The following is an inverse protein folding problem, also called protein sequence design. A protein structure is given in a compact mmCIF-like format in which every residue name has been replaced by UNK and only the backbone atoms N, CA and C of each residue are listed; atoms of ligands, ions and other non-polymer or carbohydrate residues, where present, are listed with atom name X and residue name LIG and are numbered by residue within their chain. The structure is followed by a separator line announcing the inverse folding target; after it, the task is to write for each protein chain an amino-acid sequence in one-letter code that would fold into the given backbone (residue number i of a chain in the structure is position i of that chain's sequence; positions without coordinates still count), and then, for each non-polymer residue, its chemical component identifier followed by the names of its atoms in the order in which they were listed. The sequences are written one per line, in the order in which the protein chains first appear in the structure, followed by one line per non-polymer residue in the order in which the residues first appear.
data_IF_665791971953
#
_entry.id   IF_665791971953
#
_cell.length_a   1.000
_cell.length_b   1.000
_cell.length_c   1.000
_cell.angle_alpha   90.00
_cell.angle_beta   90.00
_cell.angle_gamma   90.00
#
_symmetry.space_group_name_H-M   'P 1'
#
loop_
_entity.id
_entity.type
_entity.pdbx_description
1 polymer ?
#
# COMPACT_ATOMS: atom_id res chain seq x y z
N UNK A 1 56.61 21.71 -12.36
CA UNK A 1 55.64 21.38 -11.63
C UNK A 1 54.86 20.41 -12.77
N UNK A 2 54.88 19.29 -12.52
CA UNK A 2 53.91 17.64 -13.78
C UNK A 2 52.68 17.83 -13.27
N UNK A 3 51.91 18.08 -13.84
CA UNK A 3 50.08 18.46 -13.98
C UNK A 3 49.39 17.04 -13.53
N UNK A 4 48.42 16.66 -12.31
CA UNK A 4 48.21 15.88 -11.35
C UNK A 4 47.14 14.65 -12.37
N UNK A 5 46.83 15.17 -13.63
CA UNK A 5 46.12 14.65 -14.48
C UNK A 5 46.19 13.08 -14.46
N UNK A 6 47.45 12.77 -14.59
CA UNK A 6 47.59 10.98 -14.68
C UNK A 6 47.56 9.72 -13.39
N UNK A 7 47.23 10.69 -12.54
CA UNK A 7 47.37 9.48 -11.76
C UNK A 7 45.61 9.09 -11.30
N UNK A 8 45.24 10.14 -11.30
CA UNK A 8 43.24 9.64 -11.46
C UNK A 8 42.79 8.91 -12.40
N UNK A 9 43.15 9.10 -13.52
CA UNK A 9 43.18 7.88 -15.36
C UNK A 9 43.47 6.65 -14.77
N UNK A 10 44.99 6.69 -13.99
CA UNK A 10 45.28 5.38 -13.48
C UNK A 10 44.67 4.80 -12.60
N UNK A 11 43.93 5.51 -11.64
CA UNK A 11 43.17 5.28 -10.28
C UNK A 11 42.02 4.35 -11.42
N UNK A 12 40.96 5.22 -12.44
CA UNK A 12 39.55 4.92 -12.54
C UNK A 12 40.20 3.59 -13.60
N UNK A 13 41.51 3.08 -14.48
CA UNK A 13 41.80 2.07 -14.87
C UNK A 13 42.25 1.15 -14.10
N UNK A 14 42.50 0.83 -13.39
CA UNK A 14 43.07 -0.07 -12.46
C UNK A 14 41.82 -0.06 -11.42
N UNK A 15 41.13 0.85 -11.35
CA UNK A 15 39.74 -0.01 -10.50
C UNK A 15 38.44 -0.60 -11.26
N UNK A 16 38.27 -0.21 -12.26
CA UNK A 16 37.72 -0.95 -13.70
C UNK A 16 38.32 -2.19 -13.50
N UNK A 17 39.62 -2.43 -13.87
CA UNK A 17 40.11 -3.81 -13.72
C UNK A 17 39.97 -4.57 -12.59
N UNK A 18 40.42 -4.23 -11.69
CA UNK A 18 39.97 -4.78 -10.47
C UNK A 18 38.15 -5.24 -10.11
N UNK A 19 37.53 -4.49 -10.45
CA UNK A 19 36.11 -4.59 -10.58
C UNK A 19 35.44 -5.68 -11.73
N UNK A 20 36.32 -5.62 -12.84
CA UNK A 20 36.37 -6.41 -14.04
C UNK A 20 36.56 -8.04 -13.86
N UNK A 21 38.08 -8.22 -13.38
CA UNK A 21 38.25 -9.17 -12.37
C UNK A 21 37.15 -9.91 -11.49
N UNK A 22 36.72 -8.96 -10.49
CA UNK A 22 36.27 -9.60 -9.13
C UNK A 22 35.06 -9.41 -10.24
N UNK A 23 34.18 -9.20 -11.04
CA UNK A 23 33.09 -9.81 -11.42
C UNK A 23 33.05 -10.73 -12.20
N UNK A 24 34.15 -10.90 -12.69
CA UNK A 24 34.67 -12.48 -13.65
C UNK A 24 34.86 -13.49 -12.39
N UNK A 25 35.42 -13.47 -11.36
CA UNK A 25 35.85 -14.68 -10.48
C UNK A 25 34.41 -14.81 -9.86
N UNK A 26 33.54 -14.01 -9.59
CA UNK A 26 31.98 -14.38 -9.38
C UNK A 26 31.19 -14.74 -9.66
N UNK A 27 31.41 -14.46 -10.94
CA UNK A 27 30.76 -14.91 -12.19
C UNK A 27 31.23 -16.27 -12.43
N UNK A 28 31.96 -16.65 -12.39
CA UNK A 28 32.84 -18.27 -12.59
C UNK A 28 32.58 -19.16 -11.17
N UNK A 29 32.60 -18.65 -10.08
CA UNK A 29 32.23 -19.13 -9.14
C UNK A 29 30.56 -19.40 -8.69
N UNK A 30 29.67 -18.26 -9.22
CA UNK A 30 28.30 -18.22 -9.60
C UNK A 30 27.86 -19.75 -10.74
N UNK A 31 28.70 -19.68 -11.39
CA UNK A 31 28.44 -20.87 -12.22
C UNK A 31 29.30 -22.23 -12.15
N UNK A 32 29.57 -22.52 -11.39
CA UNK A 32 30.59 -23.52 -10.34
C UNK A 32 29.33 -24.18 -9.96
N UNK A 33 28.81 -22.97 -8.88
CA UNK A 33 27.96 -23.18 -7.45
C UNK A 33 26.36 -23.96 -8.58
N UNK A 34 26.46 -23.52 -9.40
CA UNK A 34 24.89 -23.42 -10.11
C UNK A 34 24.85 -24.92 -10.91
N UNK A 35 25.96 -25.32 -11.32
CA UNK A 35 26.32 -26.65 -11.97
C UNK A 35 26.16 -27.34 -11.22
N UNK A 36 26.59 -27.72 -9.94
CA UNK A 36 26.62 -28.45 -8.64
C UNK A 36 24.90 -28.43 -8.20
N UNK A 37 24.59 -27.15 -8.08
CA UNK A 37 23.27 -27.26 -7.25
C UNK A 37 22.59 -27.82 -8.70
N UNK A 38 22.41 -27.55 -9.64
CA UNK A 38 21.71 -28.60 -10.76
C UNK A 38 21.89 -29.93 -10.75
N UNK A 39 23.15 -30.59 -10.43
CA UNK A 39 23.21 -31.72 -11.05
C UNK A 39 22.46 -33.37 -9.90
N UNK A 40 21.90 -33.67 -10.72
CA UNK A 40 20.81 -34.76 -10.51
C UNK A 40 21.86 -35.28 -9.02
N UNK A 41 22.79 -36.19 -9.34
CA UNK A 41 23.38 -36.66 -8.60
C UNK A 41 25.10 -36.14 -8.57
N UNK A 42 26.10 -35.69 -7.08
CA UNK A 42 27.04 -35.08 -7.03
C UNK A 42 28.10 -36.24 -7.00
N UNK A 43 28.65 -35.93 -7.95
CA UNK A 43 30.09 -36.57 -8.84
C UNK A 43 31.18 -36.49 -7.31
N UNK A 44 31.60 -36.13 -6.65
CA UNK A 44 32.90 -35.93 -5.86
C UNK A 44 32.03 -35.19 -4.45
N UNK A 45 32.92 -35.95 -3.11
CA UNK A 45 32.40 -35.10 -1.92
C UNK A 45 32.53 -33.56 -1.45
N UNK A 46 32.94 -33.10 -2.11
CA UNK A 46 33.54 -31.88 -1.89
C UNK A 46 31.85 -31.06 -2.95
N UNK A 47 31.80 -31.66 -3.81
CA UNK A 47 30.35 -31.29 -4.67
C UNK A 47 29.24 -31.41 -3.90
N UNK A 48 28.97 -32.45 -3.35
CA UNK A 48 28.28 -33.15 -2.00
C UNK A 48 28.36 -32.16 -0.68
N UNK A 49 29.52 -31.84 -0.34
CA UNK A 49 29.15 -30.91 0.32
C UNK A 49 29.12 -29.18 0.35
N UNK A 50 29.48 -29.25 -0.58
CA UNK A 50 28.79 -27.67 -1.56
C UNK A 50 27.17 -27.64 -1.56
N UNK A 51 26.60 -28.71 -1.95
CA UNK A 51 24.50 -28.86 -2.03
C UNK A 51 24.24 -28.82 -0.87
N UNK A 52 24.59 -29.53 0.44
CA UNK A 52 24.45 -29.92 1.27
C UNK A 52 23.97 -28.41 2.04
N UNK A 53 25.62 -27.29 2.02
CA UNK A 53 25.66 -26.17 2.24
C UNK A 53 24.64 -25.50 1.76
N UNK A 54 24.21 -25.33 0.28
CA UNK A 54 23.39 -24.77 -0.72
C UNK A 54 21.95 -25.01 -0.11
N UNK A 55 21.51 -26.33 -0.03
CA UNK A 55 20.07 -26.73 0.33
C UNK A 55 19.61 -26.14 2.09
N UNK A 56 20.85 -26.30 3.05
CA UNK A 56 20.79 -25.66 4.21
C UNK A 56 20.65 -24.53 4.10
N UNK A 57 21.41 -23.47 3.21
CA UNK A 57 21.22 -22.17 3.58
C UNK A 57 20.22 -21.70 3.08
N UNK A 58 19.26 -22.32 1.74
CA UNK A 58 17.72 -21.86 1.65
C UNK A 58 16.88 -22.69 2.23
N UNK A 59 16.94 -23.62 2.77
CA UNK A 59 15.82 -24.01 4.01
C UNK A 59 16.04 -23.36 5.01
N UNK A 60 17.15 -22.78 5.59
CA UNK A 60 17.37 -21.84 6.74
C UNK A 60 16.76 -20.55 6.44
N UNK A 61 16.72 -19.68 5.14
CA UNK A 61 16.04 -18.47 4.90
C UNK A 61 14.39 -18.93 4.68
N UNK A 62 14.07 -20.17 4.36
CA UNK A 62 12.99 -20.74 4.36
C UNK A 62 11.88 -20.45 5.84
N UNK A 63 12.95 -21.24 6.21
CA UNK A 63 12.23 -20.72 7.79
C UNK A 63 12.30 -20.15 8.63
N UNK A 64 13.61 -18.96 8.08
CA UNK A 64 13.31 -17.79 9.30
C UNK A 64 12.28 -17.12 8.28
N UNK A 65 11.88 -17.26 7.01
CA UNK A 65 10.76 -16.58 6.46
C UNK A 65 9.34 -17.20 6.88
N UNK A 66 9.50 -18.45 6.99
CA UNK A 66 7.60 -18.77 7.50
C UNK A 66 8.07 -18.52 9.00
N UNK A 67 9.20 -18.56 9.90
CA UNK A 67 8.95 -18.29 11.45
C UNK A 67 8.61 -16.70 11.23
N UNK A 68 9.10 -15.66 10.63
CA UNK A 68 8.59 -14.18 10.71
C UNK A 68 6.96 -14.27 10.15
N UNK A 69 6.63 -14.51 8.95
CA UNK A 69 5.77 -14.94 8.86
C UNK A 69 4.53 -15.29 9.85
N UNK A 70 4.50 -16.17 10.67
CA UNK A 70 4.01 -16.81 11.57
C UNK A 70 3.78 -15.93 12.65
N UNK A 71 5.12 -15.35 13.59
CA UNK A 71 4.96 -14.60 14.36
C UNK A 71 4.71 -13.13 14.55
N UNK A 72 5.82 -12.61 13.50
CA UNK A 72 5.26 -11.34 13.30
C UNK A 72 4.12 -10.82 12.55
N UNK A 73 3.95 -11.73 11.07
CA UNK A 73 2.24 -11.55 10.38
C UNK A 73 1.34 -12.17 10.61
N UNK A 74 1.37 -13.34 10.97
CA UNK A 74 0.12 -13.59 12.01
C UNK A 74 -0.33 -13.73 13.42
N UNK A 75 0.92 -12.93 13.78
CA UNK A 75 0.55 -12.80 15.51
C UNK A 75 0.01 -14.38 15.91
N UNK A 76 0.82 -15.71 15.65
CA UNK A 76 1.12 -16.83 16.18
C UNK A 76 2.38 -16.23 17.51
N UNK A 77 1.69 -17.24 18.80
CA UNK A 77 2.70 -17.26 19.90
C UNK A 77 4.02 -18.10 19.59
N UNK A 78 5.33 -17.08 20.06
CA UNK A 78 6.67 -17.59 19.93
C UNK A 78 6.97 -19.29 19.38
N UNK A 79 6.50 -19.89 20.57
CA UNK A 79 6.46 -21.36 21.04
C UNK A 79 6.10 -21.98 19.50
N UNK A 80 4.72 -22.38 19.28
CA UNK A 80 3.99 -22.66 18.58
C UNK A 80 4.64 -22.75 16.81
N UNK A 81 4.76 -21.30 16.67
CA UNK A 81 5.17 -20.33 15.76
C UNK A 81 6.86 -20.84 14.84
N UNK A 82 7.92 -21.31 16.24
CA UNK A 82 8.92 -21.67 15.65
C UNK A 82 8.79 -23.35 15.52
N UNK A 83 8.55 -23.98 16.06
CA UNK A 83 7.94 -25.26 16.11
C UNK A 83 7.52 -25.49 14.58
N UNK A 84 6.42 -24.77 14.13
CA UNK A 84 6.54 -25.05 12.77
C UNK A 84 7.36 -24.78 11.49
N UNK A 85 8.03 -23.71 12.10
CA UNK A 85 8.96 -22.95 11.06
C UNK A 85 10.25 -24.03 11.22
N UNK A 86 10.75 -24.72 12.02
CA UNK A 86 11.98 -25.92 12.19
C UNK A 86 11.40 -26.91 11.47
N UNK A 87 10.04 -27.08 11.86
CA UNK A 87 9.89 -28.77 10.90
C UNK A 87 9.33 -28.79 9.31
N UNK A 88 8.93 -27.05 9.08
CA UNK A 88 9.26 -26.89 7.36
C UNK A 88 10.03 -26.68 6.81
N UNK A 89 11.25 -25.93 7.70
CA UNK A 89 12.89 -25.63 7.56
C UNK A 89 13.30 -27.24 7.13
N UNK A 90 13.30 -27.99 8.19
CA UNK A 90 13.58 -29.57 8.11
C UNK A 90 13.24 -30.40 7.03
N UNK A 91 11.56 -30.45 6.69
CA UNK A 91 11.18 -31.08 5.51
C UNK A 91 11.70 -30.14 4.19
N UNK A 92 11.73 -28.85 3.73
CA UNK A 92 12.58 -27.96 2.98
C UNK A 92 13.98 -28.69 2.55
N UNK A 93 14.69 -28.99 3.46
CA UNK A 93 16.59 -29.07 3.52
C UNK A 93 16.27 -30.73 3.03
N UNK A 94 15.59 -31.57 3.66
CA UNK A 94 15.31 -32.69 3.33
C UNK A 94 15.42 -33.06 1.37
N UNK A 95 13.76 -32.12 1.38
CA UNK A 95 13.35 -32.50 -0.12
C UNK A 95 14.42 -31.64 -0.79
N UNK A 96 15.06 -30.25 -0.88
CA UNK A 96 16.05 -29.96 -1.48
C UNK A 96 17.36 -30.39 -1.55
N UNK A 97 17.64 -31.55 -0.31
CA UNK A 97 18.98 -32.29 -0.76
C UNK A 97 18.61 -33.44 -1.42
N UNK A 98 17.69 -34.51 -0.86
CA UNK A 98 17.19 -35.81 -1.69
C UNK A 98 16.50 -35.85 -3.10
N UNK A 99 15.57 -34.81 -3.12
CA UNK A 99 14.35 -34.68 -4.28
C UNK A 99 15.18 -33.87 -5.45
N UNK A 100 15.85 -33.90 -6.35
CA UNK A 100 16.08 -33.27 -7.84
C UNK A 100 15.34 -32.37 -8.37
N UNK A 101 13.41 -32.80 -8.30
CA UNK A 101 12.85 -32.04 -8.84
C UNK A 101 12.39 -30.69 -8.16
N UNK A 102 12.63 -30.85 -6.22
CA UNK A 102 12.21 -30.13 -5.41
C UNK A 102 13.27 -28.30 -5.34
N UNK A 103 14.49 -29.10 -5.58
CA UNK A 103 15.65 -28.23 -5.90
C UNK A 103 15.30 -27.11 -7.27
N UNK A 104 14.59 -27.60 -8.81
CA UNK A 104 14.52 -27.13 -9.17
C UNK A 104 13.13 -26.27 -9.18
N UNK A 105 12.08 -26.89 -8.77
CA UNK A 105 10.90 -25.75 -8.33
C UNK A 105 11.51 -24.51 -7.15
N UNK A 106 12.35 -25.27 -6.37
CA UNK A 106 12.77 -23.74 -5.42
C UNK A 106 13.34 -22.51 -6.71
N UNK A 107 14.51 -22.98 -7.27
CA UNK A 107 14.94 -21.89 -8.35
C UNK A 107 14.16 -21.73 -9.36
N UNK A 108 12.45 -22.42 -9.58
CA UNK A 108 12.05 -21.50 -10.53
C UNK A 108 10.99 -21.02 -10.18
N UNK A 109 10.87 -20.78 -8.57
CA UNK A 109 10.03 -19.89 -7.86
C UNK A 109 10.45 -18.14 -7.99
N UNK A 110 12.23 -17.93 -7.88
CA UNK A 110 12.52 -16.77 -8.16
C UNK A 110 12.59 -16.27 -9.36
N UNK A 111 12.40 -16.55 -10.89
CA UNK A 111 12.23 -15.80 -12.20
C UNK A 111 10.70 -15.79 -12.11
N UNK A 112 9.60 -16.89 -11.53
CA UNK A 112 8.19 -16.70 -11.12
C UNK A 112 7.56 -15.46 -10.89
N UNK A 113 8.30 -15.05 -9.94
CA UNK A 113 8.09 -13.72 -8.99
C UNK A 113 8.14 -12.46 -10.39
N UNK A 114 8.87 -12.80 -11.10
CA UNK A 114 9.37 -11.68 -12.80
C UNK A 114 8.29 -11.86 -13.48
N UNK A 115 7.32 -12.63 -13.45
CA UNK A 115 5.98 -12.94 -14.34
C UNK A 115 4.71 -12.25 -14.24
N UNK A 116 3.79 -12.28 -14.91
CA UNK A 116 2.40 -11.67 -14.16
C UNK A 116 1.84 -12.29 -13.16
N UNK A 117 2.35 -13.17 -12.33
CA UNK A 117 1.64 -13.87 -11.17
C UNK A 117 2.32 -13.17 -9.94
N UNK A 118 3.50 -13.01 -10.39
CA UNK A 118 4.45 -12.04 -9.27
C UNK A 118 4.22 -10.62 -9.11
N UNK A 119 3.78 -9.91 -10.71
CA UNK A 119 3.73 -8.68 -10.37
C UNK A 119 2.20 -8.30 -9.93
N UNK A 120 1.27 -9.23 -9.86
CA UNK A 120 -0.28 -8.85 -9.63
C UNK A 120 -0.14 -9.06 -7.82
N UNK A 121 0.86 -10.27 -7.23
CA UNK A 121 1.28 -10.32 -5.89
C UNK A 121 1.85 -8.98 -5.54
N UNK A 122 2.89 -8.13 -6.29
CA UNK A 122 3.41 -7.20 -6.04
C UNK A 122 2.29 -5.89 -6.03
N UNK A 123 2.06 -5.77 -6.51
CA UNK A 123 0.72 -4.77 -6.69
C UNK A 123 -0.10 -4.60 -5.51
N UNK A 124 -0.51 -6.51 -5.34
CA UNK A 124 -1.28 -6.34 -3.88
C UNK A 124 -1.32 -5.94 -3.47
N UNK A 125 0.34 -6.64 -2.52
CA UNK A 125 0.70 -6.34 -1.41
C UNK A 125 0.93 -4.52 -1.21
N UNK A 126 1.48 -3.72 -2.48
CA UNK A 126 1.49 -2.48 -2.53
C UNK A 126 -0.07 -1.55 -1.94
N UNK A 127 -0.73 -2.07 -2.43
CA UNK A 127 -1.75 -1.81 -2.13
C UNK A 127 -2.48 -1.85 -0.61
N UNK A 128 -1.82 -3.09 -0.24
CA UNK A 128 -2.70 -3.61 1.34
C UNK A 128 -1.79 -2.60 1.81
N UNK A 129 -0.32 -2.08 1.82
CA UNK A 129 0.66 -1.66 2.73
C UNK A 129 0.72 -0.41 2.78
N UNK A 130 -0.35 -0.12 1.22
CA UNK A 130 -0.57 1.83 1.69
C UNK A 130 -1.85 1.93 2.07
N UNK A 131 -2.86 1.04 2.12
CA UNK A 131 -4.40 1.14 2.84
C UNK A 131 -4.23 1.06 4.49
N UNK A 132 -3.03 -0.22 5.00
CA UNK A 132 -2.94 -0.13 6.05
C UNK A 132 -2.75 0.88 6.51
N UNK A 133 -1.89 1.97 6.16
CA UNK A 133 -0.89 3.28 6.98
C UNK A 133 -2.20 4.33 7.07
N UNK A 134 -2.57 4.27 5.66
CA UNK A 134 -3.35 5.72 5.12
C UNK A 134 -4.84 5.46 5.46
N UNK A 135 -5.49 4.65 5.31
CA UNK A 135 -7.19 4.61 6.08
C UNK A 135 -7.02 5.03 7.31
N UNK A 136 -6.01 4.35 7.87
CA UNK A 136 -6.46 4.40 9.70
C UNK A 136 -6.22 5.89 9.88
N UNK A 137 -5.18 6.31 9.68
CA UNK A 137 -4.05 7.68 9.39
C UNK A 137 -5.75 9.20 9.25
N UNK A 138 -6.25 8.46 8.14
CA UNK A 138 -7.57 9.87 7.34
C UNK A 138 -8.07 9.72 8.55
N UNK A 139 -9.10 8.45 8.77
CA UNK A 139 -10.05 8.22 9.47
C UNK A 139 -9.52 8.88 10.75
N UNK A 140 -8.64 8.91 11.83
CA UNK A 140 -7.68 9.36 12.74
C UNK A 140 -8.08 10.47 13.10
N UNK A 141 -7.78 11.51 11.72
CA UNK A 141 -7.55 12.60 10.99
C UNK A 141 -8.75 13.58 11.51
N UNK A 142 -10.18 12.68 10.43
CA UNK A 142 -11.62 12.90 10.33
C UNK A 142 -12.14 13.21 11.79
N UNK A 143 -11.77 12.02 12.87
CA UNK A 143 -12.12 12.07 14.11
C UNK A 143 -11.59 13.42 15.12
N UNK A 144 -10.50 13.63 15.08
CA UNK A 144 -9.78 14.59 15.50
C UNK A 144 -10.40 15.88 15.06
N UNK A 145 -11.20 15.87 14.04
CA UNK A 145 -11.69 17.42 12.94
C UNK A 145 -13.45 16.61 13.24
N UNK A 146 -14.00 16.07 13.78
CA UNK A 146 -15.20 16.26 14.24
C UNK A 146 -15.46 15.95 15.62
N UNK A 147 -14.06 15.98 16.83
CA UNK A 147 -14.33 16.04 17.56
C UNK A 147 -13.94 17.55 18.26
N UNK A 148 -13.28 18.72 17.73
CA UNK A 148 -13.40 19.62 17.30
C UNK A 148 -14.83 20.46 17.03
N UNK A 149 -15.68 19.66 15.90
CA UNK A 149 -16.74 20.36 15.67
C UNK A 149 -17.61 19.73 16.82
N UNK A 150 -17.25 18.81 17.86
CA UNK A 150 -18.50 18.25 18.55
C UNK A 150 -17.85 19.54 20.09
N UNK A 151 -16.71 19.46 20.21
CA UNK A 151 -16.64 20.71 21.39
C UNK A 151 -16.98 22.54 20.87
N UNK A 152 -17.27 22.76 19.65
CA UNK A 152 -17.37 23.90 19.26
C UNK A 152 -18.87 24.41 19.25
N UNK A 153 -19.56 22.89 18.87
CA UNK A 153 -21.07 22.86 18.98
C UNK A 153 -21.45 23.03 20.12
N UNK A 154 -20.88 22.42 21.25
CA UNK A 154 -21.42 21.99 22.64
C UNK A 154 -21.22 23.26 23.56
N UNK A 155 -20.43 24.24 23.08
CA UNK A 155 -19.84 25.34 23.63
C UNK A 155 -20.73 26.37 23.07
N UNK A 156 -20.94 26.57 21.91
CA UNK A 156 -21.48 27.50 21.11
C UNK A 156 -23.31 27.90 21.96
N UNK A 157 -23.65 25.65 21.74
CA UNK A 157 -24.58 25.44 21.93
C UNK A 157 -25.33 25.97 23.85
N UNK A 158 -23.91 25.80 24.87
CA UNK A 158 -24.06 26.29 26.06
C UNK A 158 -24.01 28.10 26.27
N UNK A 159 -23.60 28.18 25.56
CA UNK A 159 -23.48 29.80 25.58
C UNK A 159 -24.41 30.63 24.89
N UNK A 160 -25.21 29.75 23.55
CA UNK A 160 -26.40 30.34 23.24
C UNK A 160 -27.58 30.02 24.19
N UNK A 161 -27.46 28.71 24.97
CA UNK A 161 -28.35 28.78 26.37
C UNK A 161 -28.50 29.66 27.12
N UNK A 162 -27.06 30.11 27.83
CA UNK A 162 -27.06 30.75 29.21
C UNK A 162 -27.24 32.30 28.24
N UNK A 163 -27.20 33.04 26.78
CA UNK A 163 -27.32 34.16 26.58
C UNK A 163 -28.98 34.39 26.72
N UNK A 164 -29.95 33.29 26.41
CA UNK A 164 -31.40 33.00 26.24
C UNK A 164 -32.13 33.35 27.70
N UNK A 165 -31.36 32.39 28.71
CA UNK A 165 -31.74 32.91 30.08
C UNK A 165 -31.52 34.20 30.43
N UNK A 166 -30.42 34.40 30.23
CA UNK A 166 -30.04 36.14 30.88
C UNK A 166 -31.17 36.87 29.91
N UNK A 167 -31.17 37.02 28.83
CA UNK A 167 -32.15 38.08 28.38
C UNK A 167 -33.38 37.49 28.88
N UNK A 168 -34.41 36.48 28.87
CA UNK A 168 -34.73 36.27 29.75
C UNK A 168 -35.06 36.74 31.18
N UNK A 169 -34.54 36.66 31.70
CA UNK A 169 -34.09 37.01 32.92
C UNK A 169 -34.09 38.43 33.15
N UNK A 170 -33.35 39.56 32.10
CA UNK A 170 -33.50 40.83 31.87
C UNK A 170 -34.91 41.40 31.58
N UNK A 171 -35.82 40.68 30.70
CA UNK A 171 -37.02 40.98 29.98
C UNK A 171 -37.76 41.08 31.16
N UNK A 172 -37.69 39.90 32.20
CA UNK A 172 -38.44 39.61 33.55
C UNK A 172 -38.23 41.05 34.32
N UNK A 173 -36.70 41.34 34.78
CA UNK A 173 -36.78 42.49 35.37
C UNK A 173 -37.01 43.86 35.08
N UNK A 174 -37.58 44.07 33.66
CA UNK A 174 -38.40 44.95 32.95
C UNK A 174 -39.96 45.08 32.97
N UNK A 175 -40.32 44.19 33.76
CA UNK A 175 -42.21 43.65 34.01
C UNK A 175 -42.17 43.49 35.27
N UNK A 176 -42.46 44.25 36.46
CA UNK A 176 -42.50 44.01 38.03
C UNK A 176 -44.03 44.33 37.68
N UNK A 177 -45.05 44.67 37.28
CA UNK A 177 -45.88 45.09 37.49
C UNK A 177 -46.67 44.77 36.76
N UNK A 178 -47.90 43.91 36.46
CA UNK A 178 -48.89 42.98 35.37
C UNK A 178 -49.78 43.92 34.86
N UNK A 179 -49.77 45.01 35.46
CA UNK A 179 -50.63 46.00 35.43
C UNK A 179 -50.78 47.62 35.16
N UNK A 180 -50.42 47.42 34.06
CA UNK A 180 -51.01 49.20 32.94
C UNK A 180 -50.08 48.79 31.36
N UNK A 181 -50.82 48.03 30.56
CA UNK A 181 -51.03 49.22 28.65
C UNK A 181 -49.71 49.22 28.02
N UNK A 182 -48.44 48.72 28.26
CA UNK A 182 -47.35 48.29 27.52
C UNK A 182 -47.16 47.27 27.16
N UNK A 183 -46.99 46.67 25.69
CA UNK A 183 -46.82 45.64 24.78
C UNK A 183 -45.05 45.15 25.90
N UNK A 184 -45.61 43.74 26.63
CA UNK A 184 -44.33 43.52 26.98
C UNK A 184 -43.51 42.57 25.73
N UNK A 185 -42.43 42.39 25.69
CA UNK A 185 -41.63 41.27 24.78
C UNK A 185 -41.83 40.39 25.73
N UNK A 186 -42.83 39.05 25.51
CA UNK A 186 -42.77 38.19 25.86
C UNK A 186 -41.80 37.11 25.00
N UNK A 187 -40.29 37.05 25.45
CA UNK A 187 -39.46 36.31 24.84
C UNK A 187 -39.54 34.74 25.59
N UNK A 188 -40.31 33.99 24.51
CA UNK A 188 -40.89 32.76 25.46
C UNK A 188 -40.13 31.48 25.16
N UNK A 189 -38.86 31.46 25.54
CA UNK A 189 -38.00 30.21 25.23
C UNK A 189 -38.52 28.87 26.01
N UNK A 190 -39.08 27.76 25.11
CA UNK A 190 -39.82 27.03 25.02
C UNK A 190 -38.19 25.85 25.94
N UNK A 191 -38.04 26.10 27.47
CA UNK A 191 -36.91 25.37 27.75
C UNK A 191 -36.62 23.41 27.57
N UNK A 192 -37.88 23.33 27.55
CA UNK A 192 -38.11 22.07 27.44
C UNK A 192 -37.86 21.23 26.05
N UNK A 193 -37.81 22.19 24.26
CA UNK A 193 -37.33 22.29 23.34
C UNK A 193 -35.61 22.33 23.11
N UNK A 194 -35.29 23.28 23.76
CA UNK A 194 -34.23 23.93 23.98
C UNK A 194 -33.14 22.72 24.90
N UNK A 195 -33.56 21.97 25.60
CA UNK A 195 -32.47 20.58 26.08
C UNK A 195 -32.69 19.50 25.17
N UNK A 196 -33.77 19.25 24.65
CA UNK A 196 -34.10 18.56 23.67
C UNK A 196 -33.31 18.43 22.96
N UNK A 197 -33.14 19.63 22.15
CA UNK A 197 -32.20 19.60 21.08
C UNK A 197 -30.57 19.55 21.14
N UNK A 198 -30.13 20.37 22.31
CA UNK A 198 -29.08 19.98 22.78
C UNK A 198 -28.70 19.05 23.02
N UNK A 199 -29.24 17.46 23.54
CA UNK A 199 -29.49 16.27 23.68
C UNK A 199 -29.29 15.85 22.52
N UNK A 200 -30.41 16.36 21.36
CA UNK A 200 -30.20 15.51 19.97
C UNK A 200 -28.83 15.65 19.44
N UNK A 201 -28.46 17.36 19.40
CA UNK A 201 -26.83 17.44 19.30
C UNK A 201 -25.44 16.75 19.33
N UNK A 202 -25.52 16.72 20.62
CA UNK A 202 -24.79 15.62 21.14
C UNK A 202 -24.44 14.54 20.96
N UNK A 203 -26.40 13.80 21.03
CA UNK A 203 -26.27 12.03 20.36
C UNK A 203 -25.55 11.85 18.90
N UNK A 204 -26.16 12.99 17.76
CA UNK A 204 -25.37 12.71 16.65
C UNK A 204 -24.30 13.19 16.53
N UNK A 205 -23.41 14.00 17.38
CA UNK A 205 -21.90 14.09 16.87
C UNK A 205 -21.19 13.27 17.18
N UNK A 206 -21.41 12.51 18.85
CA UNK A 206 -21.15 11.51 19.32
C UNK A 206 -21.39 10.32 18.70
N UNK A 207 -22.22 10.16 18.30
CA UNK A 207 -22.62 9.01 17.15
C UNK A 207 -21.87 8.98 15.93
N UNK A 208 -21.12 9.66 15.06
CA UNK A 208 -19.87 10.41 13.95
C UNK A 208 -19.39 9.68 14.48
N UNK A 209 -18.35 10.19 15.66
CA UNK A 209 -17.55 9.70 16.18
C UNK A 209 -17.17 8.46 16.68
N UNK A 210 -18.30 8.04 17.02
CA UNK A 210 -17.96 6.28 17.29
C UNK A 210 -18.29 5.82 16.20
N UNK A 211 -19.17 6.02 15.46
CA UNK A 211 -18.25 5.53 13.67
C UNK A 211 -17.14 5.33 13.34
N UNK A 212 -16.12 6.87 13.09
CA UNK A 212 -15.40 6.45 12.68
C UNK A 212 -14.80 6.00 13.72
N UNK A 213 -14.23 5.68 14.95
CA UNK A 213 -13.36 5.18 15.73
C UNK A 213 -14.00 3.47 15.29
N UNK A 214 -15.05 2.90 14.96
CA UNK A 214 -15.47 2.06 14.69
C UNK A 214 -15.05 0.94 12.88
N UNK A 215 -14.98 2.56 12.27
CA UNK A 215 -14.49 2.47 10.90
C UNK A 215 -12.91 2.03 10.93
N UNK A 216 -12.23 2.85 12.22
CA UNK A 216 -10.61 2.72 11.97
C UNK A 216 -10.63 1.66 12.54
N UNK A 217 -11.17 1.02 13.57
CA UNK A 217 -10.73 -0.33 14.33
C UNK A 217 -10.76 -1.40 13.46
N UNK A 218 -12.14 -1.17 12.85
CA UNK A 218 -12.20 -2.06 11.54
C UNK A 218 -11.50 -2.45 10.55
N UNK A 219 -10.90 -1.11 9.83
CA UNK A 219 -10.22 -0.64 8.57
C UNK A 219 -8.66 -1.57 9.01
N UNK A 220 -8.42 -1.10 10.18
CA UNK A 220 -7.05 -2.08 10.67
C UNK A 220 -6.72 -3.63 11.00
N UNK A 221 -8.06 -3.89 11.34
CA UNK A 221 -8.45 -5.74 11.36
C UNK A 221 -8.65 -6.07 9.89
N UNK A 222 -9.37 -5.39 8.92
CA UNK A 222 -9.59 -6.32 7.40
C UNK A 222 -8.25 -6.15 7.14
N UNK A 223 -7.80 -4.64 7.04
CA UNK A 223 -6.61 -4.58 6.04
C UNK A 223 -5.33 -5.54 6.67
N UNK A 224 -5.13 -5.93 7.92
CA UNK A 224 -3.98 -6.69 8.24
C UNK A 224 -4.66 -7.98 7.64
N UNK A 225 -5.72 -8.25 8.26
CA UNK A 225 -6.44 -9.86 7.85
C UNK A 225 -6.19 -10.38 6.53
N UNK A 226 -6.67 -9.68 5.45
CA UNK A 226 -6.36 -9.67 4.17
C UNK A 226 -5.37 -9.71 3.81
N UNK A 227 -4.38 -8.41 3.77
CA UNK A 227 -2.83 -9.01 3.82
C UNK A 227 -2.01 -9.92 4.33
N UNK A 228 -3.06 -11.21 4.53
CA UNK A 228 -1.71 -12.22 5.81
C UNK A 228 -2.41 -13.28 4.97
N UNK A 229 -3.74 -13.32 4.38
CA UNK A 229 -4.34 -14.06 4.23
C UNK A 229 -4.19 -14.08 2.49
N UNK A 230 -3.89 -12.97 1.66
CA UNK A 230 -3.52 -12.70 0.45
C UNK A 230 -2.33 -13.29 0.17
N UNK A 231 -0.91 -13.01 0.75
CA UNK A 231 0.14 -13.21 0.74
C UNK A 231 0.54 -15.05 0.81
N UNK A 232 -0.26 -15.61 1.92
CA UNK A 232 -0.12 -17.14 1.69
C UNK A 232 -0.38 -17.73 0.95
N UNK A 233 -1.85 -16.90 -0.19
CA UNK A 233 -2.76 -17.64 -1.08
C UNK A 233 -1.79 -17.26 -2.68
N UNK A 234 -0.77 -16.07 -2.36
CA UNK A 234 -0.13 -15.97 -3.53
C UNK A 234 1.41 -16.57 -3.94
N UNK A 235 2.18 -16.95 -2.62
CA UNK A 235 3.03 -17.84 -2.34
C UNK A 235 2.95 -18.71 -2.56
N UNK A 236 1.45 -19.49 -2.35
CA UNK A 236 1.23 -21.11 -2.79
C UNK A 236 0.62 -21.26 -4.00
N UNK A 237 0.24 -20.15 -4.65
CA UNK A 237 0.43 -19.79 -6.47
C UNK A 237 1.14 -19.86 -7.06
N UNK A 238 2.34 -18.87 -6.73
CA UNK A 238 3.57 -19.15 -7.63
C UNK A 238 4.15 -20.38 -7.06
N UNK A 239 4.09 -21.13 -6.37
CA UNK A 239 4.80 -22.61 -5.96
C UNK A 239 3.83 -23.80 -6.70
N UNK A 240 2.59 -23.50 -7.07
CA UNK A 240 1.89 -24.24 -7.99
C UNK A 240 2.03 -23.83 -9.45
N UNK A 241 2.39 -22.75 -9.70
CA UNK A 241 3.07 -22.34 -10.92
C UNK A 241 3.93 -22.98 -11.46
N UNK A 242 5.09 -22.83 -10.77
CA UNK A 242 6.26 -23.25 -10.67
C UNK A 242 6.41 -24.71 -11.10
N UNK A 243 5.43 -25.39 -10.60
CA UNK A 243 5.00 -27.06 -10.05
C UNK A 243 4.13 -26.86 -11.59
N UNK A 244 3.23 -26.66 -12.07
CA UNK A 244 2.67 -26.82 -13.27
C UNK A 244 3.60 -26.67 -14.37
N UNK A 245 4.05 -25.72 -14.34
CA UNK A 245 5.02 -25.47 -15.43
C UNK A 245 6.14 -26.56 -15.93
N UNK A 246 6.73 -26.86 -14.66
CA UNK A 246 7.76 -28.10 -14.30
C UNK A 246 7.18 -29.20 -14.68
N UNK A 247 5.72 -29.75 -14.43
CA UNK A 247 5.08 -30.57 -14.57
C UNK A 247 4.68 -30.59 -16.34
N UNK A 248 4.50 -29.73 -17.04
CA UNK A 248 4.24 -29.37 -18.34
C UNK A 248 5.26 -29.30 -19.45
N UNK A 249 6.54 -28.98 -18.73
CA UNK A 249 7.90 -29.14 -19.36
C UNK A 249 8.33 -30.93 -19.18
N UNK A 250 8.16 -31.34 -18.50
CA UNK A 250 8.58 -32.84 -18.70
C UNK A 250 7.88 -33.91 -19.11
N UNK A 251 6.56 -33.10 -19.31
CA UNK A 251 5.09 -34.29 -19.93
C UNK A 251 5.34 -33.79 -22.05
N UNK A 252 4.94 -32.55 -21.86
CA UNK A 252 4.81 -32.17 -23.09
C UNK A 252 6.28 -31.73 -23.91
N UNK A 253 6.68 -32.08 -24.90
CA UNK A 253 7.87 -31.83 -26.12
C UNK A 253 7.57 -30.35 -27.09
N UNK A 254 6.32 -29.94 -26.94
CA UNK A 254 6.07 -28.71 -27.72
C UNK A 254 5.75 -27.89 -26.63
N UNK A 255 5.81 -27.95 -25.61
CA UNK A 255 6.02 -26.68 -24.44
C UNK A 255 6.64 -25.79 -24.52
N UNK A 256 7.05 -24.76 -24.56
CA UNK A 256 8.04 -23.71 -24.06
C UNK A 256 8.94 -24.01 -24.99
N UNK A 257 9.12 -24.97 -26.03
CA UNK A 257 10.07 -25.48 -27.49
C UNK A 257 10.49 -24.57 -28.60
N UNK A 258 10.67 -23.07 -28.13
CA UNK A 258 10.90 -22.44 -28.87
C UNK A 258 12.58 -21.65 -28.99
N UNK A 259 12.91 -22.37 -28.33
CA UNK A 259 14.46 -21.58 -28.12
C UNK A 259 15.21 -22.08 -29.17
N UNK A 260 16.04 -21.19 -29.91
CA UNK A 260 17.45 -21.41 -30.50
C UNK A 260 18.59 -21.67 -29.28
N UNK A 261 18.42 -23.07 -28.36
CA UNK A 261 19.73 -23.34 -27.52
C UNK A 261 20.88 -23.74 -28.27
N UNK A 262 22.17 -23.05 -27.43
CA UNK A 262 23.25 -23.72 -27.87
C UNK A 262 23.92 -25.03 -28.50
N UNK A 263 22.52 -26.27 -28.02
CA UNK A 263 22.73 -27.27 -28.09
C UNK A 263 22.08 -27.77 -29.39
N UNK A 264 21.08 -26.95 -29.69
CA UNK A 264 20.54 -26.94 -31.55
C UNK A 264 21.72 -27.19 -32.31
N UNK A 265 22.17 -25.28 -31.83
CA UNK A 265 23.25 -24.77 -32.71
C UNK A 265 24.26 -25.99 -32.78
N UNK A 266 24.99 -26.33 -32.31
CA UNK A 266 25.83 -27.65 -32.27
C UNK A 266 25.58 -28.71 -33.21
N UNK A 267 24.47 -29.07 -33.03
CA UNK A 267 23.52 -30.26 -33.89
C UNK A 267 23.28 -29.99 -35.07
N UNK A 268 22.93 -28.69 -34.98
CA UNK A 268 23.24 -28.37 -36.99
C UNK A 268 23.88 -28.35 -37.12
N UNK A 269 25.09 -27.76 -37.10
CA UNK A 269 26.39 -28.13 -37.50
C UNK A 269 26.88 -28.94 -37.34
N UNK A 270 27.13 -30.05 -36.73
CA UNK A 270 27.61 -31.47 -36.70
C UNK A 270 27.01 -32.42 -38.25
N UNK A 271 25.10 -32.07 -38.06
CA UNK A 271 24.66 -32.48 -39.39
C UNK A 271 24.85 -32.10 -40.55
N UNK A 272 25.53 -30.69 -40.63
CA UNK A 272 25.49 -30.11 -41.63
C UNK A 272 24.66 -28.83 -41.97
N UNK A 273 23.12 -28.80 -40.78
CA UNK A 273 21.84 -28.36 -41.36
C UNK A 273 21.73 -27.49 -40.67
N UNK A 274 22.90 -26.33 -40.63
CA UNK A 274 23.08 -25.15 -40.54
C UNK A 274 22.06 -23.86 -40.97
N UNK A 275 21.90 -23.85 -42.09
CA UNK A 275 20.89 -23.44 -43.29
C UNK A 275 19.19 -23.63 -42.35
N UNK A 276 18.53 -23.74 -41.86
CA UNK A 276 17.65 -24.55 -41.28
C UNK A 276 17.04 -22.97 -40.45
N UNK A 277 18.68 -23.01 -39.55
CA UNK A 277 19.09 -21.37 -38.80
C UNK A 277 19.05 -20.39 -39.93
N UNK A 278 19.50 -20.10 -40.55
CA UNK A 278 19.78 -18.92 -41.77
C UNK A 278 18.67 -18.08 -41.74
N UNK A 279 17.35 -18.73 -42.40
CA UNK A 279 16.14 -17.97 -41.90
C UNK A 279 15.52 -18.83 -40.88
N UNK A 280 15.32 -18.12 -40.19
CA UNK A 280 14.39 -18.73 -38.87
C UNK A 280 13.47 -18.66 -39.01
N UNK A 281 12.25 -19.20 -38.96
CA UNK A 281 11.16 -19.08 -38.44
C UNK A 281 10.31 -17.41 -37.34
N UNK A 282 9.57 -16.87 -37.38
CA UNK A 282 9.35 -15.85 -37.17
C UNK A 282 8.86 -16.22 -35.09
N UNK A 283 8.83 -17.47 -34.93
CA UNK A 283 8.41 -17.91 -33.59
C UNK A 283 9.51 -18.56 -33.03
N UNK A 284 10.45 -18.99 -33.67
CA UNK A 284 12.18 -19.29 -33.15
C UNK A 284 13.07 -18.28 -32.50
N UNK A 285 13.11 -18.12 -31.00
CA UNK A 285 13.58 -17.16 -30.38
C UNK A 285 14.76 -17.54 -29.69
N UNK A 286 16.05 -16.84 -30.30
CA UNK A 286 17.51 -16.64 -29.80
C UNK A 286 17.50 -16.43 -28.31
N UNK A 287 17.92 -17.75 -27.29
CA UNK A 287 17.95 -17.53 -25.98
C UNK A 287 18.59 -16.70 -25.52
N UNK A 288 20.15 -16.13 -26.00
CA UNK A 288 21.24 -15.30 -25.71
C UNK A 288 20.93 -13.57 -26.14
N UNK A 289 19.68 -13.61 -26.99
CA UNK A 289 19.63 -12.25 -28.10
C UNK A 289 18.81 -11.02 -27.00
N UNK A 290 19.22 -10.02 -26.26
CA UNK A 290 18.82 -9.24 -25.53
C UNK A 290 17.64 -8.17 -26.34
N UNK A 291 17.22 -8.15 -27.41
CA UNK A 291 16.29 -7.72 -28.57
C UNK A 291 15.16 -7.82 -28.35
N UNK A 292 14.32 -7.24 -27.76
CA UNK A 292 12.86 -7.11 -27.51
C UNK A 292 12.30 -6.70 -29.12
N UNK A 293 11.33 -7.85 -29.26
CA UNK A 293 10.76 -7.57 -30.61
C UNK A 293 9.70 -6.20 -30.69
N UNK A 294 9.46 -5.66 -31.86
CA UNK A 294 8.59 -4.33 -31.73
C UNK A 294 7.19 -4.37 -31.28
N UNK A 295 6.75 -5.58 -31.20
CA UNK A 295 5.18 -5.84 -31.17
C UNK A 295 5.17 -6.41 -29.48
N UNK A 296 6.44 -6.93 -28.74
CA UNK A 296 7.20 -6.53 -27.57
C UNK A 296 7.19 -5.56 -26.66
N UNK A 297 7.28 -4.70 -27.50
CA UNK A 297 7.51 -3.13 -26.98
C UNK A 297 6.38 -2.70 -26.77
N UNK A 298 5.43 -2.56 -27.89
CA UNK A 298 4.33 -2.27 -27.74
C UNK A 298 3.29 -2.54 -26.55
N UNK A 299 3.24 -3.54 -26.93
CA UNK A 299 2.76 -4.47 -25.69
C UNK A 299 3.52 -3.71 -24.05
N UNK A 300 4.70 -3.76 -23.94
CA UNK A 300 5.00 -2.98 -23.22
C UNK A 300 4.62 -1.54 -22.32
N UNK A 301 4.79 -1.15 -23.35
CA UNK A 301 4.50 0.72 -23.61
C UNK A 301 2.81 0.59 -22.92
N UNK A 302 2.04 -0.17 -23.73
CA UNK A 302 0.33 0.13 -23.31
C UNK A 302 0.27 -0.81 -21.41
N UNK A 303 1.04 -1.90 -21.52
CA UNK A 303 1.20 -2.15 -19.76
C UNK A 303 1.47 -1.18 -19.06
N UNK A 304 2.83 -0.08 -19.37
CA UNK A 304 3.24 0.66 -18.38
C UNK A 304 2.39 2.22 -18.20
N UNK A 305 1.24 2.13 -19.17
CA UNK A 305 0.88 3.16 -19.38
C UNK A 305 -0.65 2.79 -17.98
N UNK A 306 -0.74 1.56 -17.96
CA UNK A 306 -1.75 1.03 -16.86
C UNK A 306 -0.91 1.15 -15.43
N UNK A 307 0.59 1.11 -15.35
CA UNK A 307 1.10 1.25 -14.27
C UNK A 307 1.09 2.85 -13.67
N UNK A 308 1.58 3.48 -14.73
CA UNK A 308 1.13 5.01 -14.26
C UNK A 308 0.16 5.81 -13.74
N UNK A 309 -1.51 5.17 -14.41
CA UNK A 309 -2.47 5.15 -13.87
C UNK A 309 -2.36 4.63 -11.78
N UNK A 310 -2.04 3.56 -11.86
CA UNK A 310 -1.86 2.97 -10.22
C UNK A 310 -0.99 3.80 -9.64
N UNK A 311 0.14 4.31 -10.07
CA UNK A 311 1.31 5.12 -9.32
C UNK A 311 0.11 6.27 -9.06
N UNK A 312 -0.08 6.76 -10.29
CA UNK A 312 -1.38 8.31 -9.78
C UNK A 312 -2.17 8.01 -8.84
N UNK A 313 -3.02 7.00 -9.06
CA UNK A 313 -3.95 6.28 -7.85
C UNK A 313 -2.88 6.63 -6.38
N UNK A 314 -2.11 6.01 -6.15
CA UNK A 314 -1.08 6.22 -5.08
C UNK A 314 -1.01 7.72 -4.79
N UNK A 315 -0.73 8.24 -5.68
CA UNK A 315 -0.26 9.84 -5.12
C UNK A 315 -1.44 10.61 -4.50
N UNK A 316 -2.79 10.64 -5.04
CA UNK A 316 -3.87 10.68 -4.82
C UNK A 316 -4.21 9.76 -3.49
N UNK A 317 -3.78 8.93 -3.04
CA UNK A 317 -4.26 8.84 -1.71
C UNK A 317 -3.74 8.93 -0.91
N UNK A 318 -2.49 8.75 -0.81
CA UNK A 318 -1.47 9.45 -0.36
C UNK A 318 -1.49 11.22 0.37
N UNK A 319 -2.11 12.19 -0.64
CA UNK A 319 -2.16 13.56 -0.94
C UNK A 319 -3.33 13.52 0.25
N UNK A 320 -4.62 12.73 -0.30
CA UNK A 320 -5.29 12.71 0.70
C UNK A 320 -5.17 12.63 2.39
N UNK A 321 -3.99 11.57 2.59
CA UNK A 321 -3.88 11.91 3.93
C UNK A 321 -3.67 13.15 4.36
N UNK A 322 -2.21 13.90 3.37
CA UNK A 322 -2.00 14.92 3.95
C UNK A 322 -3.03 15.81 4.21
N UNK A 323 -3.93 16.07 3.33
CA UNK A 323 -4.96 16.73 3.49
C UNK A 323 -6.02 16.90 4.56
N UNK A 324 -6.31 15.61 5.21
CA UNK A 324 -6.90 15.06 6.00
C UNK A 324 -5.93 15.35 7.47
N UNK A 325 -4.33 15.59 6.95
CA UNK A 325 -3.51 15.81 8.47
C UNK A 325 -3.93 17.67 8.65
N UNK A 326 -3.80 17.76 7.42
CA UNK A 326 -3.83 19.65 7.54
C UNK A 326 -5.10 19.89 7.55
N UNK A 327 -6.36 19.59 7.41
CA UNK A 327 -7.55 19.64 7.80
C UNK A 327 -7.96 19.89 9.02
N UNK A 328 -7.48 18.08 9.92
CA UNK A 328 -7.23 18.17 11.56
C UNK A 328 -6.23 19.38 12.13
N UNK A 329 -5.03 19.25 11.79
CA UNK A 329 -4.60 20.41 12.38
C UNK A 329 -4.89 21.79 12.41
N UNK A 330 -5.14 22.01 11.26
CA UNK A 330 -6.54 24.11 11.50
C UNK A 330 -6.83 23.80 12.61
N UNK A 331 -8.22 22.74 12.30
CA UNK A 331 -9.05 22.69 12.86
C UNK A 331 -9.09 22.83 14.18
N UNK A 332 -7.74 21.84 15.27
CA UNK A 332 -7.68 21.93 16.33
C UNK A 332 -6.73 23.43 16.65
N UNK A 333 -6.30 23.96 16.03
CA UNK A 333 -5.11 24.82 16.00
C UNK A 333 -6.49 26.28 16.36
N UNK A 334 -7.27 26.25 15.54
CA UNK A 334 -8.05 26.89 15.13
C UNK A 334 -9.09 27.02 16.72
N UNK A 335 -9.60 25.91 16.79
CA UNK A 335 -10.27 26.12 18.00
C UNK A 335 -9.85 25.71 19.41
N UNK A 336 -8.10 26.31 19.34
CA UNK A 336 -7.53 26.53 20.74
C UNK A 336 -7.27 28.26 20.87
N UNK A 337 -7.18 28.86 19.82
CA UNK A 337 -7.26 30.31 19.29
C UNK A 337 -8.86 30.85 19.52
N UNK A 338 -9.82 30.11 19.36
CA UNK A 338 -11.05 30.83 19.89
C UNK A 338 -11.30 31.38 21.33
N UNK A 339 -11.75 32.74 21.23
CA UNK A 339 -11.04 33.73 22.59
C UNK A 339 -12.86 33.80 23.23
N UNK A 340 -12.63 33.55 24.59
CA UNK A 340 -14.22 33.62 25.15
C UNK A 340 -14.55 35.20 25.47
N UNK A 341 -15.52 35.67 24.99
CA UNK A 341 -16.37 37.00 24.54
C UNK A 341 -16.89 37.78 25.54
N UNK A 342 -16.62 38.80 27.01
CA UNK A 342 -17.70 39.28 27.60
C UNK A 342 -18.85 39.86 26.88
N UNK A 343 -20.26 39.50 27.21
CA UNK A 343 -21.55 40.32 27.36
C UNK A 343 -21.81 40.88 28.52
N UNK A 344 -21.97 42.33 28.19
CA UNK A 344 -22.73 42.94 29.16
C UNK A 344 -23.60 44.01 28.66
N UNK A 345 -25.03 43.67 29.33
CA UNK A 345 -26.46 44.13 29.15
C UNK A 345 -26.67 45.28 30.06
N UNK A 346 -26.84 46.67 29.14
CA UNK A 346 -27.12 47.91 30.72
C UNK A 346 -28.52 47.93 30.44
N UNK A 347 -29.31 47.88 30.97
CA UNK A 347 -30.89 48.18 31.23
C UNK A 347 -31.01 49.87 32.11
N UNK A 348 -31.06 50.78 31.35
CA UNK A 348 -31.99 52.29 32.42
C UNK A 348 -33.02 52.22 32.28
N UNK A 349 -33.68 52.32 33.01
CA UNK A 349 -35.25 53.11 33.22
C UNK A 349 -35.52 54.24 33.57
N UNK A 350 -35.86 55.22 32.93
CA UNK A 350 -36.24 56.33 33.02
C UNK A 350 -37.87 56.48 33.51
N UNK A 351 -38.47 56.38 34.13
CA UNK A 351 -39.91 56.48 34.33
C UNK A 351 -40.36 57.87 35.43
N UNK A 352 -41.31 58.83 34.53
CA UNK A 352 -41.45 60.15 34.79
C UNK A 352 -43.17 59.69 35.20
N UNK A 353 -43.50 59.60 36.44
CA UNK A 353 -44.99 59.54 36.77
C UNK A 353 -45.27 60.94 37.21
N UNK A 354 -46.88 61.55 36.75
CA UNK A 354 -47.50 62.76 37.02
C UNK A 354 -48.45 62.33 38.01
N UNK A 355 -48.31 62.22 39.55
CA UNK A 355 -49.10 61.94 40.32
C UNK A 355 -50.48 63.08 40.32
N UNK A 356 -51.55 63.27 40.56
CA UNK A 356 -52.25 64.44 40.08
C UNK A 356 -51.75 65.23 39.30
N UNK A 357 -51.86 65.28 38.02
CA UNK A 357 -51.55 66.64 37.12
C UNK A 357 -52.65 67.68 36.76
N UNK A 358 -53.62 67.21 37.71
CA UNK A 358 -54.71 68.57 37.33
C UNK A 358 -54.37 69.75 39.10
N UNK A 359 -53.89 69.54 40.08
CA UNK A 359 -53.92 70.06 40.86
C UNK A 359 -52.85 71.43 40.98
N UNK A 360 -51.70 71.62 40.14
CA UNK A 360 -50.82 72.74 39.91
C UNK A 360 -52.27 73.39 39.38
N UNK A 361 -52.82 73.39 38.31
CA UNK A 361 -53.99 74.26 37.29
C UNK A 361 -55.17 74.47 38.48
N UNK A 362 -55.38 73.83 39.68
CA UNK A 362 -55.81 74.38 40.73
C UNK A 362 -55.42 75.16 41.72
N UNK A 363 -54.82 75.06 41.78
CA UNK A 363 -53.84 76.32 42.71
C UNK A 363 -53.20 77.19 42.60
N UNK A 364 -52.99 77.49 40.80
CA UNK A 364 -51.71 77.92 40.55
C UNK A 364 -50.27 77.96 41.11
N UNK A 365 -49.59 77.14 41.26
CA UNK A 365 -48.16 76.99 42.00
C UNK A 365 -47.48 76.29 40.58
N UNK A 366 -46.29 76.34 40.58
CA UNK A 366 -45.48 75.50 39.76
C UNK A 366 -45.26 73.56 39.60
N UNK A 367 -45.61 73.43 38.86
CA UNK A 367 -46.06 71.71 38.56
C UNK A 367 -44.71 71.13 40.08
N UNK A 368 -45.51 70.44 40.79
CA UNK A 368 -44.66 69.58 41.96
C UNK A 368 -43.30 68.80 41.07
N UNK A 369 -42.55 68.71 41.42
CA UNK A 369 -41.16 67.91 40.65
C UNK A 369 -41.69 66.41 40.41
N UNK A 370 -41.94 66.16 39.27
CA UNK A 370 -42.38 64.12 39.39
C UNK A 370 -40.97 63.77 40.08
N UNK A 371 -41.84 62.58 40.82
CA UNK A 371 -40.75 61.30 41.37
C UNK A 371 -40.10 60.79 40.27
N UNK A 372 -38.69 61.01 40.03
CA UNK A 372 -38.47 60.08 38.77
C UNK A 372 -37.81 58.82 39.38
N UNK A 373 -38.28 57.68 38.86
CA UNK A 373 -37.81 56.15 39.17
C UNK A 373 -36.89 55.77 38.38
N UNK A 374 -35.50 56.06 38.31
CA UNK A 374 -34.54 55.72 37.43
C UNK A 374 -34.04 54.17 38.33
N UNK A 375 -34.47 53.24 37.78
CA UNK A 375 -33.45 51.77 37.93
C UNK A 375 -32.87 51.63 36.64
N UNK A 376 -31.21 51.05 37.39
CA UNK A 376 -30.16 50.80 36.75
C UNK A 376 -29.79 49.64 36.88
N UNK A 377 -29.90 48.41 36.09
CA UNK A 377 -29.59 47.16 36.18
C UNK A 377 -28.36 46.69 34.94
N UNK A 378 -27.59 45.88 35.80
CA UNK A 378 -26.29 45.59 34.39
C UNK A 378 -26.20 43.96 34.80
N UNK A 379 -26.11 43.06 33.38
CA UNK A 379 -26.49 41.82 33.39
C UNK A 379 -24.51 41.44 32.21
N UNK A 380 -23.95 40.74 32.94
CA UNK A 380 -22.71 40.35 32.21
C UNK A 380 -22.45 38.59 32.67
N UNK A 381 -21.80 38.14 31.33
CA UNK A 381 -22.11 36.69 31.13
C UNK A 381 -20.83 36.51 29.99
N UNK A 382 -20.46 35.70 29.76
CA UNK A 382 -19.23 35.21 28.73
C UNK A 382 -19.97 34.35 27.72
N UNK A 383 -19.79 34.31 26.66
CA UNK A 383 -19.90 33.73 25.40
C UNK A 383 -18.21 32.64 25.27
N UNK A 384 -18.73 31.45 25.30
CA UNK A 384 -17.33 30.45 25.12
C UNK A 384 -17.93 29.46 24.12
N UNK A 385 -16.88 29.79 22.85
CA UNK A 385 -17.18 29.08 21.62
C UNK A 385 -16.72 27.51 21.71
N UNK A 386 -16.30 26.99 22.35
CA UNK A 386 -15.59 25.58 23.03
C UNK A 386 -15.70 25.46 24.39
N UNK A 387 -16.49 24.17 24.37
CA UNK A 387 -16.42 23.61 25.35
C UNK A 387 -15.67 23.59 26.41
N UNK A 388 -15.25 24.20 27.94
CA UNK A 388 -14.27 23.95 28.59
C UNK A 388 -13.97 22.36 29.26
N UNK A 389 -14.77 21.14 29.34
CA UNK A 389 -14.32 19.80 29.75
C UNK A 389 -14.01 19.42 28.33
N UNK A 390 -14.14 19.61 27.07
CA UNK A 390 -14.31 18.82 25.57
C UNK A 390 -13.07 18.19 25.36
N UNK A 391 -12.20 17.42 25.16
CA UNK A 391 -10.79 17.23 24.85
C UNK A 391 -10.64 17.64 23.28
N UNK A 392 -9.64 18.22 22.85
CA UNK A 392 -9.23 18.49 21.54
C UNK A 392 -8.14 17.03 21.58
N UNK A 393 -9.08 16.20 20.59
CA UNK A 393 -7.68 14.98 20.30
C UNK A 393 -6.49 15.70 19.00
N UNK A 394 -5.33 15.11 18.94
CA UNK A 394 -3.91 16.07 18.31
C UNK A 394 -4.33 15.34 17.12
N UNK A 395 -3.77 16.01 15.73
CA UNK A 395 -3.61 15.57 14.42
C UNK A 395 -2.57 14.73 14.49
N UNK A 396 -2.55 12.91 13.88
CA UNK A 396 -1.94 12.55 13.31
C UNK A 396 -1.16 12.91 12.05
N UNK A 397 0.52 12.37 12.39
CA UNK A 397 1.10 12.97 10.79
C UNK A 397 1.19 11.75 9.86
N UNK A 398 1.37 12.55 8.92
CA UNK A 398 1.08 11.23 8.03
C UNK A 398 2.29 10.08 8.21
N UNK A 399 2.50 8.73 8.32
CA UNK A 399 3.35 8.00 8.12
C UNK A 399 4.12 7.63 6.79
N UNK A 400 5.56 8.35 6.60
CA UNK A 400 6.62 8.59 5.02
C UNK A 400 6.87 6.84 4.56
N UNK A 401 7.34 6.24 5.52
CA UNK A 401 7.71 4.80 5.25
C UNK A 401 6.63 3.92 4.77
N UNK A 402 5.71 3.93 4.85
CA UNK A 402 4.93 2.96 4.18
C UNK A 402 4.13 2.97 2.72
N UNK A 403 4.13 4.40 2.29
CA UNK A 403 3.92 4.84 0.76
C UNK A 403 5.36 4.73 0.18
N UNK A 404 6.37 5.00 0.78
CA UNK A 404 7.29 4.88 0.19
C UNK A 404 7.75 3.06 -0.27
N UNK A 405 7.82 2.26 0.50
CA UNK A 405 7.99 0.95 0.80
C UNK A 405 6.59 0.23 -0.71
N UNK A 406 5.40 0.91 -0.31
CA UNK A 406 4.53 0.76 -1.38
C UNK A 406 4.84 1.37 -2.80
N UNK A 407 5.41 2.50 -2.54
CA UNK A 407 5.60 2.93 -4.42
C UNK A 407 6.99 2.20 -4.27
N UNK A 408 8.10 1.68 -3.96
CA UNK A 408 9.18 0.46 -4.32
C UNK A 408 8.43 -0.49 -5.00
N UNK A 409 7.51 -1.65 -3.92
CA UNK A 409 6.78 -2.18 -4.50
C UNK A 409 6.34 -2.16 -5.93
N UNK A 410 5.49 -1.19 -6.25
CA UNK A 410 4.79 -0.52 -7.69
C UNK A 410 6.11 -0.27 -8.72
N UNK A 411 7.41 0.32 -8.51
CA UNK A 411 8.38 0.35 -9.81
C UNK A 411 8.96 -0.90 -9.67
N UNK A 412 9.26 -1.67 -8.60
CA UNK A 412 9.54 -3.33 -8.76
C UNK A 412 8.49 -3.93 -9.53
N UNK A 413 7.33 -4.29 -9.12
CA UNK A 413 6.22 -4.69 -10.06
C UNK A 413 6.05 -3.90 -11.75
N UNK A 414 6.59 -2.49 -12.34
CA UNK A 414 6.81 -2.02 -13.11
C UNK A 414 7.94 -2.90 -13.88
N UNK A 415 9.31 -2.72 -12.87
CA UNK A 415 10.25 -3.44 -13.59
C UNK A 415 10.47 -4.91 -14.19
N UNK A 416 9.06 -5.75 -13.59
CA UNK A 416 8.59 -7.10 -13.59
C UNK A 416 8.51 -6.90 -15.76
N UNK A 417 7.70 -6.15 -15.73
CA UNK A 417 6.69 -6.18 -17.18
C UNK A 417 7.76 -6.28 -18.54
N UNK A 418 9.25 -5.70 -18.02
CA UNK A 418 10.44 -5.26 -19.07
C UNK A 418 11.01 -6.79 -18.51
N UNK A 419 11.48 -7.44 -17.11
CA UNK A 419 12.30 -8.51 -17.58
C UNK A 419 11.37 -9.55 -17.57
N UNK A 420 10.07 -9.56 -17.84
CA UNK A 420 9.51 -10.67 -17.94
C UNK A 420 9.38 -11.43 -19.11
N UNK A 421 10.09 -10.89 -20.10
CA UNK A 421 10.82 -12.15 -21.34
C UNK A 421 12.01 -12.73 -21.09
N UNK A 422 12.69 -12.12 -19.87
CA UNK A 422 14.21 -12.33 -19.03
C UNK A 422 13.54 -13.42 -18.15
N UNK A 423 12.59 -13.81 -17.97
CA UNK A 423 12.24 -14.42 -16.49
C UNK A 423 11.66 -15.86 -17.35
N UNK A 424 11.16 -15.71 -18.41
CA UNK A 424 10.85 -17.11 -18.37
C UNK A 424 11.88 -17.55 -19.21
N UNK A 425 12.88 -16.96 -20.31
CA UNK A 425 13.86 -17.45 -20.87
C UNK A 425 14.56 -18.09 -19.79
N UNK A 426 14.98 -17.39 -18.44
CA UNK A 426 15.44 -17.94 -17.28
C UNK A 426 14.79 -19.47 -16.67
N UNK A 427 13.23 -19.68 -16.68
CA UNK A 427 12.39 -20.44 -16.34
C UNK A 427 13.01 -21.69 -17.17
N UNK A 428 13.01 -21.62 -18.68
CA UNK A 428 13.25 -22.46 -19.54
C UNK A 428 14.77 -23.14 -19.38
N UNK A 429 15.81 -22.23 -18.89
CA UNK A 429 17.45 -22.45 -19.04
C UNK A 429 17.55 -23.00 -17.41
N UNK A 430 16.54 -22.98 -16.51
CA UNK A 430 16.58 -23.39 -15.06
C UNK A 430 16.57 -25.02 -15.52
N UNK A 431 14.91 -25.11 -16.19
CA UNK A 431 14.46 -26.57 -16.21
C UNK A 431 15.56 -27.34 -17.02
N UNK A 432 16.08 -26.70 -18.11
CA UNK A 432 16.95 -27.39 -18.90
C UNK A 432 18.66 -27.94 -18.05
N UNK A 433 18.68 -27.50 -17.20
CA UNK A 433 19.65 -27.50 -16.39
C UNK A 433 19.60 -28.66 -15.53
N UNK A 434 18.23 -29.07 -14.92
CA UNK A 434 18.13 -30.14 -13.97
C UNK A 434 17.90 -31.36 -14.95
N UNK A 435 17.12 -31.27 -15.89
CA UNK A 435 16.47 -31.85 -16.82
C UNK A 435 17.41 -32.46 -18.12
N UNK A 436 18.54 -32.52 -18.46
CA UNK A 436 19.53 -32.36 -19.51
C UNK A 436 18.92 -33.86 -20.10
N UNK A 437 18.82 -34.68 -20.34
CA UNK A 437 17.89 -35.81 -21.11
C UNK A 437 16.72 -35.61 -21.35
N UNK A 438 15.66 -34.83 -20.84
CA UNK A 438 14.39 -34.36 -21.61
C UNK A 438 14.80 -33.17 -22.47
N UNK A 439 15.83 -32.43 -21.96
CA UNK A 439 16.20 -31.02 -22.92
C UNK A 439 16.84 -31.52 -24.19
N UNK A 440 17.85 -32.67 -24.29
CA UNK A 440 18.22 -33.32 -25.40
C UNK A 440 16.79 -34.25 -26.18
N UNK A 441 15.87 -34.81 -25.95
CA UNK A 441 14.89 -35.15 -26.57
C UNK A 441 13.73 -33.96 -27.10
N UNK A 442 13.83 -32.49 -26.44
CA UNK A 442 13.40 -31.28 -26.77
C UNK A 442 13.72 -30.89 -28.17
N UNK A 443 14.97 -30.77 -28.00
CA UNK A 443 16.08 -30.44 -29.08
C UNK A 443 15.76 -30.84 -30.37
N UNK A 444 16.03 -32.85 -30.15
CA UNK A 444 15.50 -33.44 -31.59
C UNK A 444 14.49 -33.13 -31.52
N UNK A 445 13.69 -33.15 -30.80
CA UNK A 445 11.56 -32.68 -31.60
C UNK A 445 11.68 -31.50 -32.29
N UNK A 446 12.42 -30.57 -31.70
CA UNK A 446 12.53 -29.40 -32.65
C UNK A 446 13.75 -29.39 -33.94
N UNK A 447 14.69 -29.56 -34.06
CA UNK A 447 15.15 -30.10 -35.24
C UNK A 447 13.99 -30.95 -36.40
N UNK A 448 13.51 -32.09 -35.55
CA UNK A 448 12.80 -32.87 -36.81
C UNK A 448 11.00 -31.67 -37.10
N UNK A 449 11.07 -31.13 -36.13
CA UNK A 449 10.30 -29.69 -36.46
C UNK A 449 10.63 -28.81 -37.48
N UNK A 450 11.74 -28.28 -37.53
CA UNK A 450 11.94 -27.20 -38.18
C UNK A 450 12.50 -27.72 -39.80
N UNK A 451 13.25 -29.01 -39.94
CA UNK A 451 13.71 -30.03 -41.25
C UNK A 451 12.07 -30.41 -41.92
N UNK A 452 11.26 -30.76 -41.19
CA UNK A 452 9.67 -30.88 -41.90
C UNK A 452 8.93 -29.42 -42.26
N UNK A 453 9.60 -28.50 -41.55
CA UNK A 453 8.98 -27.59 -42.16
C UNK A 453 10.12 -27.07 -43.88
N UNK A 454 11.17 -26.76 -43.46
CA UNK A 454 11.92 -26.70 -44.76
C UNK A 454 11.00 -27.32 -45.92
N UNK A 455 11.27 -28.69 -45.76
CA UNK A 455 10.94 -29.74 -46.71
C UNK A 455 9.83 -29.40 -47.63
N UNK A 456 8.40 -28.79 -46.66
CA UNK A 456 7.53 -28.56 -46.90
C UNK A 456 7.62 -27.10 -48.13
N UNK A 457 8.59 -26.46 -47.61
CA UNK A 457 8.77 -24.98 -48.50
C UNK A 457 9.62 -25.10 -49.10
N UNK A 458 9.93 -26.51 -49.77
CA UNK A 458 11.02 -26.74 -50.49
C UNK A 458 9.80 -27.56 -51.97
N UNK A 459 9.25 -27.78 -51.20
CA UNK A 459 8.02 -29.05 -51.97
C UNK A 459 8.72 -30.31 -51.92
N UNK A 460 9.34 -31.05 -51.18
CA UNK A 460 10.27 -32.22 -51.49
C UNK A 460 9.12 -32.90 -50.42
N UNK A 461 9.11 -34.59 -51.11
CA UNK A 461 8.05 -35.32 -49.90
C UNK A 461 9.16 -35.84 -48.82
N UNK A 462 8.65 -35.54 -47.57
CA UNK A 462 9.26 -36.36 -46.43
C UNK A 462 9.84 -37.29 -46.17
N UNK A 463 11.30 -37.75 -46.50
CA UNK A 463 11.92 -38.77 -46.61
C UNK A 463 11.85 -39.35 -45.05
N UNK A 464 11.64 -40.76 -44.39
CA UNK A 464 11.71 -40.86 -43.14
C UNK A 464 13.24 -41.00 -43.00
N UNK A 465 13.44 -39.68 -41.69
CA UNK A 465 14.99 -40.24 -41.47
C UNK A 465 15.15 -41.19 -40.43
N UNK A 466 16.33 -41.89 -40.58
CA UNK A 466 16.39 -43.26 -39.82
C UNK A 466 16.18 -42.51 -37.98
N UNK A 467 15.49 -42.82 -36.99
CA UNK A 467 15.61 -43.20 -35.87
C UNK A 467 16.83 -43.36 -35.01
N UNK A 468 18.01 -43.83 -35.64
CA UNK A 468 19.13 -44.28 -35.41
C UNK A 468 19.82 -42.93 -35.07
N UNK A 469 19.98 -42.17 -33.99
CA UNK A 469 21.21 -41.49 -32.80
C UNK A 469 19.65 -40.33 -31.86
N UNK A 470 19.37 -41.02 -31.36
CA UNK A 470 19.10 -40.29 -30.11
C UNK A 470 18.90 -41.08 -28.82
N UNK A 471 20.23 -41.41 -28.75
CA UNK A 471 20.62 -42.22 -27.65
C UNK A 471 21.38 -41.69 -26.65
#
# INVERSE_FOLDING_TARGET
MRPPGGTLEHLVRTGWRYWYLGLRKALALLQATWITYSQPVPASCGQLLTQILLCGSLALAAASLTYCWLASSLLYPLGPSAVVATVCGLLAFLGLVLVPPARCLFALSVPTLGTEQGRRLLLSWSTATLTIAVVPNILANLRATGQVLRCVTEGSLESLLNTTHWLQTASQALNPDGQAGSQGLTLQAQGDSAAAFRLHVLRVTQQVLEDFSGLESSARVVALGTQRVVTGLFMLGLLLDSAWYLYRYLTDLRFDNIYATRQLTQRLAEVGATHLTASPPAWLLWAAQPRLSQAELLSCLVRLGLFTLLLMAMAVTVAMDYVAFLLAQAAVDWARELPAVPVTLTIKYNAAYTILGFLPFLFNRPPLENPYLSAHNSFQWELRFTAPGCPLLPAQRPHTAAPLAAGALQLAACSTVLLETYARRLRHSIAASFFRTQEAKRVCHLHARLQRRYDRHRGQPAQPQDTSSCS
#
